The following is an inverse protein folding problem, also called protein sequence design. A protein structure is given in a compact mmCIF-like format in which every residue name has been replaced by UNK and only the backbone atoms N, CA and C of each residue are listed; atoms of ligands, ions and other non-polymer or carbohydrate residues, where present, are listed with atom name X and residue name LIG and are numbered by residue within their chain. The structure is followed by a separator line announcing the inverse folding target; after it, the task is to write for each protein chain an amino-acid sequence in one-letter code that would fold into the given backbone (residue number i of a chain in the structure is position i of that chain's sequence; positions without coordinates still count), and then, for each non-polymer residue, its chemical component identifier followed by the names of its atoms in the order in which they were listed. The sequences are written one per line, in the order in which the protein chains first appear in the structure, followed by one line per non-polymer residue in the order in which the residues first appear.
data_IF_868442736032
#
_entry.id   IF_868442736032
#
_cell.length_a   1.000
_cell.length_b   1.000
_cell.length_c   1.000
_cell.angle_alpha   90.00
_cell.angle_beta   90.00
_cell.angle_gamma   90.00
#
_symmetry.space_group_name_H-M   'P 1'
#
loop_
_entity.id
_entity.type
_entity.pdbx_description
1 polymer ?
#
# COMPACT_ATOMS: atom_id res chain seq x y z
N UNK A 1 7.80 13.97 -6.51
CA UNK A 1 7.77 12.82 -6.32
C UNK A 1 7.46 12.32 -7.81
N UNK A 2 8.08 11.74 -8.76
CA UNK A 2 7.35 11.70 -10.03
C UNK A 2 6.12 10.90 -9.60
N UNK A 3 4.71 11.13 -9.84
CA UNK A 3 3.29 10.51 -9.63
C UNK A 3 3.81 9.35 -10.92
N UNK A 4 4.07 7.87 -11.21
CA UNK A 4 3.70 6.52 -11.65
C UNK A 4 1.72 6.53 -11.35
N UNK A 5 1.52 6.33 -12.64
CA UNK A 5 0.08 6.19 -12.26
C UNK A 5 -0.06 4.91 -11.79
N UNK A 6 -0.01 4.57 -10.05
CA UNK A 6 -0.37 3.34 -9.47
C UNK A 6 -1.06 2.70 -9.62
N UNK A 7 -1.55 1.37 -10.02
CA UNK A 7 -2.12 0.65 -10.15
C UNK A 7 -3.71 1.13 -8.78
N UNK A 8 -4.91 0.54 -9.37
CA UNK A 8 -5.67 1.08 -8.84
C UNK A 8 -5.99 0.61 -7.68
N UNK A 9 -5.25 -0.72 -7.31
CA UNK A 9 -5.31 -1.11 -5.95
C UNK A 9 -4.96 -0.17 -5.24
N UNK A 10 -3.70 0.44 -5.51
CA UNK A 10 -2.97 1.22 -4.73
C UNK A 10 -3.91 2.79 -4.31
N UNK A 11 -4.22 3.48 -5.05
CA UNK A 11 -5.31 4.41 -5.36
C UNK A 11 -6.20 4.33 -3.65
N UNK A 12 -7.03 2.98 -4.12
CA UNK A 12 -7.79 2.29 -3.16
C UNK A 12 -7.03 2.82 -1.81
N UNK A 13 -5.81 1.97 -1.67
CA UNK A 13 -5.27 1.61 -0.21
C UNK A 13 -4.89 3.12 0.42
N UNK A 14 -4.20 4.24 -0.43
CA UNK A 14 -3.81 5.44 -0.15
C UNK A 14 -5.05 6.29 0.86
N UNK A 15 -6.18 6.37 0.03
CA UNK A 15 -7.81 6.57 0.25
C UNK A 15 -8.18 6.11 1.10
N UNK A 16 -8.00 4.61 1.61
CA UNK A 16 -8.24 4.16 3.34
C UNK A 16 -7.65 4.82 4.47
N UNK A 17 -6.16 4.61 4.27
CA UNK A 17 -5.00 4.95 5.03
C UNK A 17 -5.84 6.47 5.25
N UNK A 18 -5.94 7.54 4.27
CA UNK A 18 -6.19 9.01 4.78
C UNK A 18 -7.38 8.87 5.40
N UNK A 19 -8.32 7.94 5.07
CA UNK A 19 -9.80 8.25 6.20
C UNK A 19 -9.62 7.90 7.50
N UNK A 20 -8.62 6.66 7.50
CA UNK A 20 -8.24 6.10 8.90
C UNK A 20 -7.55 7.00 9.98
N UNK A 21 -6.40 7.94 9.32
CA UNK A 21 -5.95 8.94 10.26
C UNK A 21 -6.96 9.98 10.29
N UNK A 22 -8.14 10.37 9.65
CA UNK A 22 -9.03 11.35 9.77
C UNK A 22 -10.06 10.79 11.37
N UNK A 23 -10.45 9.44 11.08
CA UNK A 23 -10.84 8.74 12.05
C UNK A 23 -10.19 8.91 13.47
N UNK A 24 -8.71 8.70 13.33
CA UNK A 24 -8.29 8.69 14.46
C UNK A 24 -8.10 10.10 14.89
N UNK A 25 -8.26 11.00 14.35
CA UNK A 25 -8.11 12.56 14.55
C UNK A 25 -9.62 12.96 15.20
N UNK A 26 -10.48 12.80 14.87
CA UNK A 26 -11.65 12.52 16.07
C UNK A 26 -11.90 11.85 16.93
N UNK A 27 -11.39 10.79 16.85
CA UNK A 27 -11.71 9.83 17.69
C UNK A 27 -10.41 10.59 19.10
N UNK A 28 -9.74 10.69 18.58
CA UNK A 28 -8.84 11.55 19.90
C UNK A 28 -9.32 12.59 20.56
N UNK A 29 -10.89 12.90 20.78
CA UNK A 29 -11.29 14.12 21.51
C UNK A 29 -12.73 13.31 22.15
N UNK A 30 -12.56 12.08 22.14
CA UNK A 30 -13.20 11.48 22.92
C UNK A 30 -12.91 10.63 24.30
N UNK A 31 -13.03 11.07 25.40
CA UNK A 31 -12.74 10.06 26.73
C UNK A 31 -12.81 8.58 26.14
N UNK A 32 -12.57 7.97 26.36
CA UNK A 32 -12.34 6.50 26.65
C UNK A 32 -11.82 5.88 25.26
N UNK A 33 -12.15 6.65 24.19
CA UNK A 33 -11.42 5.98 22.68
C UNK A 33 -10.17 5.09 22.82
N UNK A 34 -9.45 5.36 23.74
CA UNK A 34 -7.62 4.62 22.97
C UNK A 34 -8.24 3.25 22.64
N UNK A 35 -8.50 1.79 23.28
CA UNK A 35 -8.93 0.96 22.04
C UNK A 35 -9.25 0.96 21.01
N UNK A 36 -9.81 1.83 20.55
CA UNK A 36 -10.83 2.07 19.38
C UNK A 36 -9.30 2.60 18.56
N UNK A 37 -9.28 3.70 19.12
CA UNK A 37 -7.94 3.99 18.27
C UNK A 37 -6.29 3.12 17.95
N UNK A 38 -6.43 1.96 19.07
CA UNK A 38 -5.42 1.18 18.97
C UNK A 38 -5.55 0.31 17.77
N UNK A 39 -6.88 -0.21 17.73
CA UNK A 39 -7.15 -1.06 16.68
C UNK A 39 -7.01 -0.44 15.30
N UNK A 40 -7.38 0.62 15.40
CA UNK A 40 -7.27 1.54 13.84
C UNK A 40 -5.69 1.35 13.51
N UNK A 41 -4.88 1.63 14.60
CA UNK A 41 -3.73 2.19 14.50
C UNK A 41 -3.31 0.57 13.77
N UNK A 42 -3.32 -0.40 13.88
CA UNK A 42 -2.83 -1.62 13.91
C UNK A 42 -3.37 -2.31 12.11
N UNK A 43 -4.97 -1.57 12.18
CA UNK A 43 -5.25 -1.75 10.78
C UNK A 43 -4.24 -0.70 9.99
N UNK A 44 -4.61 0.37 10.08
CA UNK A 44 -3.97 1.26 9.47
C UNK A 44 -1.92 0.62 9.24
N UNK A 45 -1.63 0.31 9.71
CA UNK A 45 -0.25 -0.74 9.83
C UNK A 45 -0.66 -1.43 8.48
N UNK A 46 -1.71 -2.58 8.87
CA UNK A 46 -1.80 -4.00 7.62
C UNK A 46 -2.53 -3.04 6.26
N UNK A 47 -2.97 -1.93 6.15
CA UNK A 47 -2.74 -1.29 5.26
C UNK A 47 -1.35 -0.61 4.40
N UNK A 48 -0.81 -0.36 4.97
CA UNK A 48 0.38 -0.01 4.73
C UNK A 48 1.51 -1.03 4.01
N UNK A 49 1.48 -2.28 5.01
CA UNK A 49 2.19 -3.45 4.46
C UNK A 49 1.55 -4.33 3.28
N UNK A 50 0.07 -3.90 3.32
CA UNK A 50 -0.78 -4.23 1.92
C UNK A 50 0.18 -3.46 0.58
N UNK A 51 -0.02 -2.38 1.00
CA UNK A 51 0.38 -1.00 -0.04
C UNK A 51 1.82 -1.42 -0.13
N UNK A 52 2.60 -1.83 0.17
CA UNK A 52 4.11 -1.94 -0.05
C UNK A 52 4.01 -3.51 -1.32
N UNK A 53 3.50 -4.19 -0.40
CA UNK A 53 3.14 -5.07 -1.36
C UNK A 53 2.44 -5.04 -3.05
N UNK A 54 1.84 -4.06 -3.09
CA UNK A 54 1.27 -3.81 -4.23
C UNK A 54 2.34 -2.66 -5.32
N UNK A 55 2.74 -1.97 -4.67
CA UNK A 55 3.80 -0.88 -4.90
C UNK A 55 5.11 -1.61 -5.79
N UNK A 56 5.57 -3.21 -4.93
CA UNK A 56 6.92 -3.52 -5.06
C UNK A 56 6.35 -4.47 -6.47
N UNK A 57 4.77 -5.23 -6.30
CA UNK A 57 4.18 -5.73 -7.81
C UNK A 57 4.41 -5.22 -9.23
N UNK A 58 4.06 -3.75 -8.68
CA UNK A 58 3.84 -3.18 -9.96
C UNK A 58 5.23 -2.26 -10.20
N UNK A 59 5.97 -2.32 -9.45
CA UNK A 59 7.42 -1.83 -10.16
C UNK A 59 8.01 -2.85 -11.09
N UNK A 60 8.07 -1.53 -12.25
CA UNK A 60 9.01 -2.69 -13.74
C UNK A 60 10.39 -2.90 -13.37
N UNK A 61 10.46 -4.19 -13.23
CA UNK A 61 11.87 -5.15 -12.92
C UNK A 61 11.42 -6.61 -12.21
N UNK A 62 10.44 -6.55 -11.53
CA UNK A 62 9.97 -7.94 -10.45
C UNK A 62 9.35 -9.15 -11.66
N UNK A 63 9.58 -9.32 -12.86
CA UNK A 63 8.47 -10.12 -13.35
C UNK A 63 9.24 -10.70 -14.92
N UNK A 64 10.82 -10.85 -14.85
CA UNK A 64 11.29 -11.27 -16.19
C UNK A 64 12.65 -11.60 -15.89
N UNK A 65 13.20 -12.93 -15.38
CA UNK A 65 14.38 -13.75 -15.82
C UNK A 65 14.59 -14.83 -15.71
N UNK A 66 13.83 -15.84 -17.08
CA UNK A 66 14.09 -16.86 -17.35
C UNK A 66 13.30 -17.22 -18.57
N UNK A 67 13.86 -16.27 -19.75
CA UNK A 67 14.09 -17.15 -21.27
C UNK A 67 15.48 -17.80 -21.75
N UNK A 68 15.86 -18.87 -22.10
CA UNK A 68 17.09 -19.00 -22.38
C UNK A 68 17.20 -18.92 -23.82
N UNK A 69 18.42 -17.68 -23.83
CA UNK A 69 18.79 -16.98 -25.12
C UNK A 69 18.66 -18.31 -26.24
N UNK A 70 18.18 -17.97 -27.02
CA UNK A 70 18.04 -19.14 -28.50
C UNK A 70 19.75 -18.12 -28.78
N UNK A 71 20.41 -19.67 -29.62
CA UNK A 71 21.23 -18.80 -30.39
C UNK A 71 20.96 -18.46 -31.63
N UNK A 72 21.99 -16.96 -31.74
CA UNK A 72 21.95 -16.48 -33.08
C UNK A 72 22.73 -17.46 -34.54
N UNK A 73 21.53 -17.99 -35.24
CA UNK A 73 22.32 -18.01 -36.72
C UNK A 73 23.01 -16.97 -37.52
N UNK A 74 24.20 -16.89 -37.80
CA UNK A 74 24.86 -16.06 -39.10
C UNK A 74 26.35 -16.82 -38.34
#
# INVERSE_FOLDING_TARGET
MPYEPGSPQCRVLIDCKSQIESMLLLLGRLEDSGPIREQLRAVHQQLEDLHGRYRRSDAPGAGGVDQPAAPAIF
#
